data_IF_100887977527
#
_entry.id   IF_100887977527
#
_cell.length_a   1.000
_cell.length_b   1.000
_cell.length_c   1.000
_cell.angle_alpha   90.00
_cell.angle_beta   90.00
_cell.angle_gamma   90.00
#
_symmetry.space_group_name_H-M   'P 1'
#
loop_
_entity.id
_entity.type
_entity.pdbx_description
1 polymer ?
#
# COMPACT_ATOMS: atom_id res chain seq x y z
N UNK A 1 -35.95 13.33 -21.04
CA UNK A 1 -36.34 12.76 -22.50
C UNK A 1 -35.58 13.16 -24.11
N UNK A 2 -35.48 14.41 -24.04
CA UNK A 2 -34.39 14.79 -25.47
C UNK A 2 -33.15 14.31 -25.26
N UNK A 3 -32.42 14.09 -24.35
CA UNK A 3 -30.72 13.93 -24.24
C UNK A 3 -30.25 12.41 -24.40
N UNK A 4 -31.48 11.49 -23.64
CA UNK A 4 -30.82 10.29 -24.32
C UNK A 4 -31.60 9.61 -25.36
N UNK A 5 -32.63 10.19 -26.38
CA UNK A 5 -32.48 9.89 -27.57
C UNK A 5 -32.07 10.57 -28.81
N UNK A 6 -31.15 11.54 -28.25
CA UNK A 6 -30.06 12.28 -29.08
C UNK A 6 -28.76 11.27 -29.19
N UNK A 7 -28.66 10.67 -27.53
CA UNK A 7 -27.20 9.99 -27.62
C UNK A 7 -27.51 8.51 -28.66
N UNK A 8 -29.03 8.34 -28.44
CA UNK A 8 -29.39 6.61 -29.31
C UNK A 8 -28.69 7.05 -30.48
N UNK A 9 -29.21 8.10 -31.25
CA UNK A 9 -29.55 8.63 -32.74
C UNK A 9 -28.10 9.15 -33.20
N UNK A 10 -27.41 9.66 -32.55
CA UNK A 10 -25.96 9.25 -32.71
C UNK A 10 -24.69 8.29 -32.53
N UNK A 11 -25.52 7.80 -31.72
CA UNK A 11 -24.88 6.28 -31.22
C UNK A 11 -24.85 5.19 -32.57
N UNK A 12 -26.02 5.17 -33.36
CA UNK A 12 -26.49 4.36 -34.69
C UNK A 12 -25.80 5.00 -36.12
N UNK A 13 -25.28 6.12 -36.14
CA UNK A 13 -24.55 6.45 -36.94
C UNK A 13 -22.43 6.39 -36.76
N UNK A 14 -22.24 5.86 -36.23
CA UNK A 14 -20.74 5.36 -35.55
C UNK A 14 -20.68 4.00 -36.07
N UNK A 15 -19.63 4.61 -36.70
CA UNK A 15 -19.31 2.21 -36.75
C UNK A 15 -19.07 1.57 -35.56
N UNK A 16 -18.92 0.42 -35.84
CA UNK A 16 -18.84 -0.88 -34.51
C UNK A 16 -17.77 -0.43 -33.70
N UNK A 17 -16.55 -0.09 -34.73
CA UNK A 17 -15.66 -0.04 -33.05
C UNK A 17 -15.51 1.75 -32.65
N UNK A 18 -16.19 2.82 -33.20
CA UNK A 18 -16.22 3.84 -32.52
C UNK A 18 -17.67 3.64 -31.20
N UNK A 19 -18.26 2.70 -31.63
CA UNK A 19 -19.68 2.73 -30.35
C UNK A 19 -19.23 1.85 -29.46
N UNK A 20 -17.94 0.73 -29.77
CA UNK A 20 -17.21 -0.17 -29.09
C UNK A 20 -16.51 0.97 -27.61
N UNK A 21 -15.58 1.65 -28.81
CA UNK A 21 -14.58 2.68 -27.67
C UNK A 21 -15.43 2.99 -26.58
N UNK A 22 -16.95 4.02 -26.93
CA UNK A 22 -17.70 4.48 -25.94
C UNK A 22 -18.17 3.98 -25.30
N UNK A 23 -18.25 2.51 -25.86
CA UNK A 23 -18.86 1.55 -24.40
C UNK A 23 -17.68 1.41 -23.67
N UNK A 24 -16.55 1.28 -23.62
CA UNK A 24 -15.56 0.82 -23.08
C UNK A 24 -15.18 2.17 -22.39
N UNK A 25 -15.19 3.35 -22.41
CA UNK A 25 -14.86 4.77 -21.89
C UNK A 25 -15.55 4.67 -21.08
N UNK A 26 -17.21 4.31 -21.49
CA UNK A 26 -18.87 4.82 -20.55
C UNK A 26 -18.32 3.48 -18.95
N UNK A 27 -18.27 2.45 -19.49
CA UNK A 27 -17.59 1.15 -18.52
C UNK A 27 -16.46 1.72 -17.71
N UNK A 28 -15.58 2.09 -18.02
CA UNK A 28 -14.24 2.49 -17.46
C UNK A 28 -14.07 4.15 -16.28
N UNK A 29 -15.41 4.79 -16.62
CA UNK A 29 -15.58 5.64 -16.09
C UNK A 29 -16.79 5.15 -14.41
N UNK A 30 -17.68 4.33 -14.64
CA UNK A 30 -18.56 3.51 -14.09
C UNK A 30 -17.60 3.03 -12.95
N UNK A 31 -16.59 2.27 -13.07
CA UNK A 31 -15.79 1.64 -12.64
C UNK A 31 -14.81 2.50 -11.54
N UNK A 32 -14.42 3.23 -12.14
CA UNK A 32 -13.33 4.68 -11.45
C UNK A 32 -14.53 5.27 -10.45
N UNK A 33 -16.26 5.79 -11.10
CA UNK A 33 -15.99 6.06 -9.90
C UNK A 33 -17.04 5.31 -8.73
N UNK A 34 -17.27 4.08 -9.30
CA UNK A 34 -17.33 2.79 -7.79
C UNK A 34 -16.22 2.74 -7.34
N UNK A 35 -15.05 2.99 -7.95
CA UNK A 35 -13.94 2.73 -6.76
C UNK A 35 -13.76 4.50 -5.81
N UNK A 36 -14.70 5.22 -6.24
CA UNK A 36 -14.19 6.59 -5.61
C UNK A 36 -15.21 6.68 -4.58
N UNK A 37 -15.92 5.60 -3.81
CA UNK A 37 -16.97 5.34 -3.47
C UNK A 37 -16.15 4.51 -2.02
N UNK A 38 -15.36 4.03 -2.59
CA UNK A 38 -14.66 2.48 -1.65
C UNK A 38 -13.63 3.42 -0.39
N UNK A 39 -13.96 2.82 0.62
CA UNK A 39 -12.55 3.06 1.42
C UNK A 39 -11.37 2.58 1.07
N UNK A 40 -10.12 3.52 1.29
CA UNK A 40 -9.12 2.60 0.78
C UNK A 40 -8.28 2.69 2.33
N UNK A 41 -8.26 3.81 3.42
CA UNK A 41 -7.92 4.10 4.43
C UNK A 41 -8.37 4.77 5.17
N UNK A 42 -8.61 4.83 6.64
CA UNK A 42 -8.51 5.75 7.54
C UNK A 42 -7.20 6.32 8.77
N UNK A 43 -7.40 7.80 7.99
CA UNK A 43 -6.04 8.26 8.88
C UNK A 43 -6.18 8.53 9.80
N UNK A 44 -7.32 9.23 10.44
CA UNK A 44 -7.47 9.76 11.72
C UNK A 44 -8.99 9.37 12.70
N UNK A 45 -9.18 9.07 13.79
CA UNK A 45 -10.41 9.24 14.30
C UNK A 45 -10.47 10.72 15.70
N UNK A 46 -12.18 10.64 15.30
CA UNK A 46 -12.54 12.18 16.01
C UNK A 46 -13.89 12.09 16.93
N UNK A 47 -13.45 11.81 18.34
CA UNK A 47 -14.67 11.42 19.25
C UNK A 47 -15.55 12.67 20.10
N UNK A 48 -16.33 12.94 19.69
CA UNK A 48 -17.24 13.95 19.70
C UNK A 48 -18.92 13.17 20.65
N UNK A 49 -18.05 13.53 21.87
CA UNK A 49 -19.03 12.85 22.86
C UNK A 49 -19.78 11.69 22.53
N UNK A 50 -20.71 11.54 22.16
CA UNK A 50 -20.77 9.62 21.36
C UNK A 50 -21.30 9.73 20.29
N UNK A 51 -20.57 11.04 19.06
CA UNK A 51 -20.47 10.47 18.16
C UNK A 51 -18.43 10.12 17.70
N UNK A 52 -18.31 9.25 16.78
CA UNK A 52 -16.76 8.82 16.27
C UNK A 52 -17.20 9.13 14.91
N UNK A 53 -16.14 9.93 14.29
CA UNK A 53 -16.19 10.26 12.95
C UNK A 53 -14.54 10.09 12.56
N UNK A 54 -14.45 9.51 11.41
CA UNK A 54 -13.29 9.14 10.77
C UNK A 54 -13.04 9.31 9.72
N UNK A 55 -11.56 10.08 9.28
CA UNK A 55 -10.89 10.51 8.31
C UNK A 55 -10.63 9.90 7.22
N UNK A 56 -11.31 9.52 6.19
CA UNK A 56 -11.45 8.67 5.06
C UNK A 56 -10.26 9.25 3.73
N UNK A 57 -9.54 8.20 3.23
CA UNK A 57 -9.23 8.63 2.28
C UNK A 57 -9.45 7.24 1.54
N UNK A 58 -10.44 8.14 0.43
CA UNK A 58 -10.80 7.24 -0.83
C UNK A 58 -10.29 6.40 -2.16
N UNK A 59 -10.52 5.61 -2.04
CA UNK A 59 -9.83 4.99 -3.10
C UNK A 59 -9.76 5.42 -4.51
N UNK A 60 -8.78 5.87 -5.30
CA UNK A 60 -8.63 6.63 -6.60
C UNK A 60 -8.28 8.22 -6.29
N UNK A 61 -8.53 8.36 -5.45
CA UNK A 61 -8.97 10.23 -5.04
C UNK A 61 -7.37 10.36 -4.21
N UNK A 62 -7.41 11.57 -4.89
CA UNK A 62 -5.70 12.37 -3.94
C UNK A 62 -6.15 12.71 -2.73
N UNK A 63 -4.88 12.88 -1.53
CA UNK A 63 -5.30 13.18 -0.01
C UNK A 63 -5.92 14.57 0.18
N UNK A 64 -6.09 15.12 -0.81
CA UNK A 64 -6.73 16.60 -0.93
C UNK A 64 -7.90 16.30 -0.73
N UNK A 65 -9.43 15.36 -1.36
CA UNK A 65 -10.15 14.66 -1.44
C UNK A 65 -10.75 14.45 0.27
N UNK A 66 -10.06 13.78 1.47
CA UNK A 66 -10.16 13.13 1.97
C UNK A 66 -11.12 14.22 2.88
N UNK A 67 -12.39 13.25 3.45
CA UNK A 67 -13.73 13.54 4.13
C UNK A 67 -14.02 13.11 5.92
N UNK A 68 -14.35 13.99 6.62
CA UNK A 68 -14.81 13.22 7.79
C UNK A 68 -16.16 12.52 7.26
N UNK A 69 -15.85 11.13 7.82
CA UNK A 69 -17.20 10.31 7.92
C UNK A 69 -18.13 9.90 9.02
N UNK A 70 -18.72 10.14 9.39
CA UNK A 70 -19.37 9.04 10.89
C UNK A 70 -19.37 7.76 10.25
N UNK A 71 -18.93 7.01 11.89
CA UNK A 71 -18.55 5.57 11.95
C UNK A 71 -20.09 4.69 11.40
N UNK A 72 -21.15 5.49 11.67
CA UNK A 72 -22.55 4.32 11.29
C UNK A 72 -22.78 4.74 9.47
N UNK A 73 -21.72 5.52 8.80
CA UNK A 73 -21.88 5.82 7.50
C UNK A 73 -20.84 4.69 7.05
N UNK A 74 -19.90 4.42 7.47
CA UNK A 74 -18.80 3.71 7.23
C UNK A 74 -18.82 2.18 7.47
N UNK A 75 -19.91 1.56 7.91
CA UNK A 75 -20.12 0.70 8.59
C UNK A 75 -21.16 -0.22 7.09
N UNK A 76 -21.72 0.68 5.99
CA UNK A 76 -22.63 0.86 4.88
C UNK A 76 -21.75 0.67 3.95
N UNK A 77 -20.39 1.22 3.85
CA UNK A 77 -19.40 1.43 2.86
C UNK A 77 -18.81 0.58 2.19
N UNK A 78 -18.11 0.19 1.06
CA UNK A 78 -17.32 -0.45 1.28
C UNK A 78 -15.84 -0.98 1.78
N UNK A 79 -15.72 -1.76 2.31
CA UNK A 79 -14.45 -1.77 2.89
C UNK A 79 -14.60 -0.78 4.44
N UNK A 80 -15.56 -0.02 4.68
CA UNK A 80 -15.43 0.90 5.53
C UNK A 80 -15.09 -0.41 7.44
N UNK A 81 -15.80 -0.93 7.55
CA UNK A 81 -15.28 -2.21 8.22
C UNK A 81 -13.92 -2.63 8.77
N UNK A 82 -13.67 -3.19 7.38
CA UNK A 82 -12.32 -3.59 7.13
C UNK A 82 -11.56 -2.84 7.66
N UNK A 83 -11.47 -1.41 7.00
CA UNK A 83 -10.82 -0.18 7.41
C UNK A 83 -10.68 0.61 9.00
N UNK A 84 -11.89 0.15 9.24
CA UNK A 84 -11.44 0.92 10.93
C UNK A 84 -11.18 -0.43 11.74
N UNK A 85 -11.01 -1.62 11.26
CA UNK A 85 -10.02 -2.54 12.55
C UNK A 85 -8.56 -2.17 11.76
N UNK A 86 -8.26 -2.12 10.34
CA UNK A 86 -6.68 -1.90 10.34
C UNK A 86 -6.54 -0.59 11.21
N UNK A 87 -7.55 0.00 10.86
CA UNK A 87 -6.63 1.55 11.80
C UNK A 87 -6.41 1.59 13.33
N UNK A 88 -7.44 0.96 14.14
CA UNK A 88 -7.25 0.61 15.63
C UNK A 88 -6.11 -0.71 15.80
N UNK A 89 -6.08 -1.30 15.19
CA UNK A 89 -4.89 -2.52 14.61
C UNK A 89 -3.46 -1.33 14.95
N UNK A 90 -3.51 -0.74 13.94
CA UNK A 90 -2.15 0.15 13.59
C UNK A 90 -1.76 1.31 15.01
N UNK A 91 -3.07 1.95 15.21
CA UNK A 91 -2.91 2.64 16.44
C UNK A 91 -2.76 1.72 17.70
N UNK A 92 -3.19 0.78 17.99
CA UNK A 92 -2.62 -0.41 19.33
C UNK A 92 -1.05 -1.21 19.04
N UNK A 93 -0.17 -1.00 17.33
CA UNK A 93 0.74 -1.40 17.05
C UNK A 93 1.67 -0.30 17.54
N UNK A 94 1.75 1.17 17.03
CA UNK A 94 2.16 2.14 17.35
C UNK A 94 2.55 2.10 18.59
N UNK A 95 1.62 1.92 19.46
CA UNK A 95 1.74 1.69 21.62
C UNK A 95 3.23 0.59 21.68
N UNK A 96 3.42 -0.01 21.03
CA UNK A 96 4.28 -1.35 21.36
C UNK A 96 5.62 -0.79 21.08
N UNK A 97 6.56 -1.34 22.10
CA UNK A 97 7.31 -0.91 22.17
C UNK A 97 8.90 -1.36 21.12
N UNK A 98 9.28 -0.57 20.19
CA UNK A 98 10.00 -0.52 18.93
C UNK A 98 11.44 -0.53 19.63
N UNK A 99 12.47 -1.32 18.92
CA UNK A 99 13.55 -1.55 19.29
C UNK A 99 14.71 -0.38 18.55
N UNK A 100 15.22 0.33 18.59
CA UNK A 100 16.34 0.55 17.84
C UNK A 100 16.87 -0.25 16.71
N UNK A 101 17.66 0.83 15.42
CA UNK A 101 18.36 -0.41 14.75
C UNK A 101 20.01 -0.67 15.20
N UNK A 102 20.19 -0.13 15.59
CA UNK A 102 21.45 -0.28 16.42
C UNK A 102 21.26 -1.10 17.87
N UNK A 103 20.36 -1.35 18.44
CA UNK A 103 20.31 -2.34 19.26
C UNK A 103 20.10 -3.93 18.96
N UNK A 104 19.68 -3.82 17.64
CA UNK A 104 18.87 -4.85 16.75
C UNK A 104 20.09 -5.67 15.70
N UNK A 105 21.24 -4.29 15.63
CA UNK A 105 22.14 -5.11 14.98
C UNK A 105 22.71 -5.82 15.63
N UNK A 106 23.54 -4.97 16.68
CA UNK A 106 24.34 -5.46 17.91
C UNK A 106 24.11 -7.11 18.10
N UNK A 107 22.45 -7.07 18.64
CA UNK A 107 22.12 -8.83 19.03
C UNK A 107 22.19 -9.68 17.99
N UNK A 108 21.87 -9.27 16.70
CA UNK A 108 21.66 -9.92 15.46
C UNK A 108 23.66 -10.64 15.32
N UNK A 109 24.29 -9.49 15.43
CA UNK A 109 25.96 -9.98 15.65
C UNK A 109 26.06 -11.21 16.49
N UNK A 110 25.86 -10.52 17.95
CA UNK A 110 26.19 -11.63 19.05
C UNK A 110 25.60 -13.00 19.01
N UNK A 111 24.18 -13.37 18.30
CA UNK A 111 23.05 -14.40 18.82
C UNK A 111 24.01 -14.89 17.33
N UNK A 112 24.98 -14.81 16.31
CA UNK A 112 25.81 -15.65 14.94
C UNK A 112 24.50 -15.31 13.76
N UNK A 113 25.34 -14.62 12.44
CA UNK A 113 24.31 -14.82 11.56
C UNK A 113 23.58 -16.69 11.16
N UNK A 114 22.30 -16.57 10.88
CA UNK A 114 21.64 -17.54 10.85
C UNK A 114 20.95 -17.39 9.21
N UNK A 115 21.94 -17.48 8.21
CA UNK A 115 21.05 -17.68 6.30
C UNK A 115 19.73 -18.15 6.76
N UNK A 116 18.27 -17.45 6.41
CA UNK A 116 16.90 -17.95 6.26
C UNK A 116 17.32 -18.90 5.15
N UNK A 117 16.59 -20.52 5.89
CA UNK A 117 16.91 -21.82 4.51
C UNK A 117 15.34 -21.83 3.97
N UNK A 118 14.42 -21.12 4.28
CA UNK A 118 13.54 -21.22 3.85
C UNK A 118 12.50 -19.44 3.84
N UNK A 119 11.45 -18.92 2.91
CA UNK A 119 10.82 -17.86 2.76
C UNK A 119 9.94 -18.17 4.41
N UNK A 120 9.96 -16.84 5.25
CA UNK A 120 9.63 -16.66 6.22
C UNK A 120 7.96 -16.61 6.07
N UNK A 121 7.24 -16.96 7.25
CA UNK A 121 5.37 -16.82 7.10
C UNK A 121 5.02 -16.45 6.61
N UNK A 122 5.57 -14.93 7.19
CA UNK A 122 4.60 -13.34 7.19
C UNK A 122 5.06 -12.73 5.63
N UNK A 123 5.67 -13.22 4.60
CA UNK A 123 5.81 -13.06 3.33
C UNK A 123 4.85 -13.80 2.39
N UNK A 124 3.25 -13.75 1.98
CA UNK A 124 2.63 -13.95 1.12
C UNK A 124 2.70 -13.51 -0.19
N UNK A 125 1.51 -14.34 -1.01
CA UNK A 125 1.70 -14.02 -2.40
C UNK A 125 1.99 -14.64 -3.08
N UNK A 126 2.93 -15.53 -3.06
CA UNK A 126 3.99 -16.30 -3.56
C UNK A 126 4.98 -17.67 -3.21
N UNK A 127 5.99 -17.75 -3.36
CA UNK A 127 7.49 -18.24 -2.88
C UNK A 127 8.49 -17.54 -3.74
N UNK A 128 9.50 -17.08 -2.84
CA UNK A 128 10.81 -16.88 -3.52
C UNK A 128 11.24 -17.84 -3.80
N UNK A 129 12.19 -17.35 -5.38
CA UNK A 129 12.87 -18.34 -5.67
C UNK A 129 14.02 -17.80 -4.99
N UNK A 130 14.65 -19.15 -4.87
CA UNK A 130 16.26 -19.58 -4.51
C UNK A 130 16.98 -18.65 -4.31
N UNK A 131 17.33 -17.70 -5.56
CA UNK A 131 18.17 -16.64 -5.71
C UNK A 131 17.54 -15.25 -5.09
N UNK A 132 16.31 -15.53 -4.89
CA UNK A 132 15.45 -14.03 -4.50
C UNK A 132 16.37 -14.12 -2.87
N UNK A 133 15.78 -15.49 -2.25
CA UNK A 133 15.96 -15.79 -0.68
C UNK A 133 17.10 -15.57 -0.46
N UNK A 134 18.35 -16.01 -1.60
CA UNK A 134 20.09 -15.95 -1.22
C UNK A 134 20.21 -13.55 -1.33
N UNK A 135 19.20 -13.00 -2.24
CA UNK A 135 19.72 -12.00 -2.42
C UNK A 135 19.04 -11.28 -1.06
N UNK A 136 17.69 -11.73 -0.72
CA UNK A 136 17.37 -11.26 0.80
C UNK A 136 18.87 -11.65 2.07
N UNK A 137 18.90 -12.66 2.43
CA UNK A 137 20.20 -13.22 3.15
C UNK A 137 21.19 -12.27 3.00
N UNK A 138 22.07 -12.07 1.99
CA UNK A 138 22.54 -10.99 1.72
C UNK A 138 22.23 -9.83 2.18
N UNK A 139 20.84 -9.23 1.79
CA UNK A 139 20.59 -7.74 2.29
C UNK A 139 20.58 -7.90 3.93
N UNK A 140 19.73 -9.13 4.63
CA UNK A 140 20.28 -9.01 5.54
C UNK A 140 21.53 -8.57 6.45
N UNK A 141 22.06 -9.59 5.75
CA UNK A 141 23.57 -9.80 6.69
C UNK A 141 24.37 -8.19 6.12
N UNK A 142 24.34 -7.36 4.99
CA UNK A 142 24.48 -6.15 4.68
C UNK A 142 23.85 -5.23 6.09
N UNK A 143 22.83 -5.26 6.29
CA UNK A 143 22.12 -4.27 7.25
C UNK A 143 22.79 -4.62 8.28
N UNK A 144 22.88 -6.11 8.92
CA UNK A 144 23.46 -5.94 10.21
C UNK A 144 24.88 -5.72 10.52
N UNK A 145 26.04 -5.26 9.45
CA UNK A 145 27.23 -5.06 8.85
C UNK A 145 27.38 -3.42 9.32
N UNK A 146 25.92 -2.75 8.98
CA UNK A 146 25.62 -1.14 8.86
C UNK A 146 26.37 -1.10 7.36
N UNK A 147 26.19 -1.57 6.64
CA UNK A 147 26.51 -1.41 5.55
C UNK A 147 25.31 -0.50 4.07
N UNK A 148 25.61 0.20 3.59
CA UNK A 148 24.75 0.13 2.29
C UNK A 148 25.17 -0.69 0.97
N UNK A 149 23.74 -0.72 0.51
CA UNK A 149 23.75 -2.51 -0.44
C UNK A 149 23.28 -1.16 -1.77
N UNK A 150 24.07 -1.99 -2.79
CA UNK A 150 23.17 -2.27 -4.17
C UNK A 150 22.79 -3.49 -5.12
N UNK A 151 21.67 -3.12 -5.33
CA UNK A 151 21.03 -4.40 -6.21
C UNK A 151 21.09 -3.93 -7.77
N UNK A 152 22.24 -4.60 -8.26
CA UNK A 152 22.62 -3.99 -9.53
C UNK A 152 22.42 -5.68 -10.37
N UNK A 153 21.23 -6.31 -9.46
CA UNK A 153 20.82 -7.74 -10.79
C UNK A 153 19.70 -7.36 -11.96
N UNK A 154 19.65 -8.36 -12.74
CA UNK A 154 19.20 -7.61 -14.47
C UNK A 154 17.58 -7.78 -14.22
N UNK A 155 17.30 -6.81 -15.09
CA UNK A 155 15.50 -6.28 -14.92
C UNK A 155 14.98 -7.69 -15.13
N UNK A 156 14.28 -7.83 -14.01
CA UNK A 156 12.63 -8.69 -14.21
C UNK A 156 13.24 -9.61 -13.28
N UNK A 157 14.43 -9.70 -12.45
CA UNK A 157 14.71 -10.56 -11.47
C UNK A 157 13.95 -10.64 -9.93
N UNK A 158 13.18 -9.54 -10.04
CA UNK A 158 12.11 -9.08 -8.56
C UNK A 158 13.21 -8.50 -7.60
N UNK A 159 13.94 -7.56 -8.11
CA UNK A 159 14.84 -6.81 -6.80
C UNK A 159 13.60 -6.05 -5.95
N UNK A 160 12.34 -5.56 -6.71
CA UNK A 160 11.29 -4.96 -5.95
C UNK A 160 11.02 -6.14 -4.70
N UNK A 161 10.60 -7.23 -5.19
CA UNK A 161 10.33 -8.26 -4.04
C UNK A 161 11.33 -8.34 -2.91
N UNK A 162 12.40 -8.76 -3.66
CA UNK A 162 13.76 -8.69 -2.54
C UNK A 162 13.79 -7.68 -1.55
N UNK A 163 13.41 -6.07 -2.27
CA UNK A 163 13.06 -5.08 -0.94
C UNK A 163 12.11 -4.73 -0.21
N UNK A 164 11.05 -5.37 -0.88
CA UNK A 164 9.59 -5.87 -0.14
C UNK A 164 10.20 -6.83 1.11
N UNK A 165 10.63 -7.62 1.19
CA UNK A 165 10.75 -8.96 1.70
C UNK A 165 11.85 -8.46 2.66
N UNK A 166 13.25 -7.47 2.91
CA UNK A 166 13.67 -6.89 3.77
C UNK A 166 13.07 -6.11 4.52
N UNK A 167 12.01 -4.88 4.28
CA UNK A 167 11.17 -4.30 4.96
C UNK A 167 10.46 -4.93 5.56
N UNK A 168 9.83 -5.78 5.15
CA UNK A 168 9.45 -6.99 6.08
C UNK A 168 9.59 -7.61 6.98
N UNK A 169 10.88 -8.28 6.23
CA UNK A 169 11.46 -8.85 7.64
C UNK A 169 12.05 -8.16 9.00
N UNK A 170 12.59 -6.61 8.67
CA UNK A 170 13.17 -5.94 9.44
C UNK A 170 11.81 -5.51 10.53
N UNK A 171 10.52 -5.52 10.18
CA UNK A 171 9.37 -5.21 11.12
C UNK A 171 8.97 -6.30 11.97
N UNK A 172 8.58 -7.56 11.37
CA UNK A 172 7.91 -8.53 11.36
C UNK A 172 9.42 -9.41 12.48
N UNK A 173 10.24 -9.68 11.98
CA UNK A 173 11.39 -10.52 12.92
C UNK A 173 12.20 -9.98 13.76
N UNK A 174 12.20 -8.51 13.38
CA UNK A 174 13.18 -7.60 14.18
C UNK A 174 12.58 -6.33 15.11
N UNK A 175 11.17 -6.34 15.14
CA UNK A 175 10.67 -5.62 15.32
C UNK A 175 11.30 -4.43 15.25
N UNK A 176 11.36 -3.46 13.96
CA UNK A 176 12.14 -2.27 13.79
C UNK A 176 10.62 -1.82 12.89
N UNK A 177 9.72 -0.90 13.30
CA UNK A 177 8.49 -0.80 12.82
C UNK A 177 8.87 0.72 11.77
N UNK A 178 10.05 0.88 11.84
CA UNK A 178 9.99 2.24 10.51
C UNK A 178 10.37 3.57 11.68
N UNK A 179 10.50 4.69 10.52
CA UNK A 179 9.66 4.85 9.40
C UNK A 179 10.62 4.41 8.17
N UNK A 180 10.14 3.50 7.44
CA UNK A 180 11.08 3.04 6.03
C UNK A 180 10.98 4.16 4.57
N UNK A 181 11.47 4.60 3.94
CA UNK A 181 11.36 5.58 3.12
C UNK A 181 11.91 5.53 1.84
N UNK A 182 10.64 4.61 0.75
CA UNK A 182 10.98 4.03 -0.47
C UNK A 182 11.05 5.35 -1.34
N UNK A 183 11.75 5.72 -1.92
CA UNK A 183 11.94 6.37 -3.33
C UNK A 183 11.99 5.76 -4.47
N UNK A 184 10.10 6.19 -5.38
CA UNK A 184 10.61 5.47 -6.81
C UNK A 184 9.64 6.36 -7.75
N UNK A 185 10.17 6.03 -9.08
CA UNK A 185 9.63 6.90 -10.13
C UNK A 185 7.84 6.90 -9.79
N UNK A 186 7.02 7.92 -10.19
CA UNK A 186 5.97 8.35 -10.27
C UNK A 186 5.19 7.29 -10.91
N UNK A 187 5.94 5.95 -12.26
CA UNK A 187 4.77 5.48 -13.15
C UNK A 187 4.96 4.00 -12.13
N UNK A 188 5.73 3.75 -11.58
CA UNK A 188 6.33 2.46 -10.57
C UNK A 188 5.60 2.72 -9.32
N UNK A 189 4.85 3.76 -8.71
CA UNK A 189 4.67 3.98 -7.36
C UNK A 189 3.19 3.11 -7.03
N UNK A 190 2.36 2.96 -8.47
CA UNK A 190 1.29 1.62 -7.78
C UNK A 190 1.61 0.23 -7.86
N UNK A 191 3.02 0.12 -8.89
CA UNK A 191 3.07 -1.68 -8.89
C UNK A 191 3.84 -1.62 -7.77
N UNK A 192 4.83 -0.66 -6.52
CA UNK A 192 5.27 -0.87 -5.38
C UNK A 192 4.06 -0.86 -4.32
N UNK A 193 3.13 -0.40 -4.30
CA UNK A 193 1.49 -0.63 -4.07
C UNK A 193 1.35 -2.26 -3.78
N UNK A 194 0.77 -2.98 -4.88
CA UNK A 194 0.64 -3.96 -5.03
C UNK A 194 1.87 -5.11 -4.80
N UNK A 195 2.61 -4.60 -4.66
CA UNK A 195 3.70 -5.66 -4.54
C UNK A 195 3.95 -5.81 -2.76
N UNK A 196 4.30 -4.49 -1.89
CA UNK A 196 3.75 -4.59 -0.92
C UNK A 196 2.65 -4.93 -0.47
N UNK A 197 0.90 -4.63 -0.85
CA UNK A 197 0.10 -5.42 -0.77
C UNK A 197 -0.06 -6.95 -0.82
N UNK A 198 0.46 -7.35 -1.95
CA UNK A 198 0.82 -9.01 -1.94
C UNK A 198 2.01 -9.61 -1.64
N UNK A 199 2.74 -9.44 -0.80
CA UNK A 199 4.24 -9.76 -0.49
C UNK A 199 4.39 -9.37 1.37
N UNK A 200 3.57 -8.40 1.58
CA UNK A 200 3.39 -7.82 3.09
C UNK A 200 2.76 -6.95 3.17
N UNK A 201 1.25 -7.73 3.74
CA UNK A 201 0.10 -6.76 3.79
C UNK A 201 -0.09 -6.27 5.13
N UNK A 202 0.81 -7.11 6.34
CA UNK A 202 0.95 -6.43 7.30
C UNK A 202 1.75 -5.12 7.35
N UNK A 203 2.16 -4.74 6.41
CA UNK A 203 3.05 -3.57 6.22
C UNK A 203 2.35 -2.26 5.82
N UNK A 204 2.06 -1.57 6.80
CA UNK A 204 1.50 -0.05 6.55
C UNK A 204 1.74 0.55 5.22
N UNK A 205 1.48 0.55 3.98
CA UNK A 205 2.42 1.17 2.81
C UNK A 205 1.17 2.95 2.80
N UNK A 206 2.05 3.90 2.71
CA UNK A 206 1.87 5.20 2.97
C UNK A 206 2.49 5.65 1.22
N UNK A 207 1.72 6.22 0.13
CA UNK A 207 1.82 6.71 -0.82
C UNK A 207 1.63 8.27 -0.38
N UNK A 208 3.08 8.86 -0.86
CA UNK A 208 3.37 10.51 -0.68
C UNK A 208 2.98 10.58 -2.11
N UNK A 209 2.23 11.14 -2.67
CA UNK A 209 2.00 11.80 -4.01
C UNK A 209 0.52 12.88 -3.85
N UNK A 210 1.24 14.33 -4.51
CA UNK A 210 -0.08 15.17 -4.62
C UNK A 210 0.49 16.50 -4.45
N UNK A 211 -0.62 17.59 -4.74
CA UNK A 211 -0.20 19.07 -4.78
C UNK A 211 0.02 19.61 -3.47
N UNK A 212 -0.37 20.60 -3.03
CA UNK A 212 0.66 21.52 -1.82
C UNK A 212 -0.72 20.95 -0.80
N UNK A 213 -2.28 20.81 -1.03
CA UNK A 213 -2.95 20.10 -0.07
C UNK A 213 -2.72 19.04 0.84
N UNK A 214 -1.91 17.93 -0.57
CA UNK A 214 -1.85 16.67 -0.02
C UNK A 214 -0.96 16.85 0.99
N UNK A 215 -0.21 17.56 0.61
CA UNK A 215 1.21 17.90 1.51
C UNK A 215 0.99 18.17 2.92
N UNK A 216 0.06 18.54 3.20
CA UNK A 216 -0.33 19.64 4.11
C UNK A 216 -1.29 18.80 5.53
N UNK A 217 -1.80 17.57 4.38
CA UNK A 217 -2.55 16.24 5.34
C UNK A 217 -1.72 15.22 5.48
N UNK A 218 -0.55 15.10 4.85
CA UNK A 218 0.70 14.13 5.31
C UNK A 218 1.77 14.47 6.90
N UNK A 219 1.68 15.77 6.95
CA UNK A 219 2.72 16.67 7.89
C UNK A 219 2.18 16.38 9.22
#
# INVERSE_FOLDING_TARGET
MKRVDELAYQMSHLSPEEQELINVERQMQEELMADHMCVERIIDEFIDGEETKYLVKWKGLPYSEITWELKETLLNTTNGVESIDEFQAREARLLEPTKTPEQQRKSFLMKGHRALTSQPAFLTGGELRDYQLAGLNWLIYSWSQDHNTILADEMGLGKTIQCVSLVAYLAQTLSIMGPFLVIVPLSTVHNWVKEFAKWAPQCNTVVYVGDGVSRGVCR
#
